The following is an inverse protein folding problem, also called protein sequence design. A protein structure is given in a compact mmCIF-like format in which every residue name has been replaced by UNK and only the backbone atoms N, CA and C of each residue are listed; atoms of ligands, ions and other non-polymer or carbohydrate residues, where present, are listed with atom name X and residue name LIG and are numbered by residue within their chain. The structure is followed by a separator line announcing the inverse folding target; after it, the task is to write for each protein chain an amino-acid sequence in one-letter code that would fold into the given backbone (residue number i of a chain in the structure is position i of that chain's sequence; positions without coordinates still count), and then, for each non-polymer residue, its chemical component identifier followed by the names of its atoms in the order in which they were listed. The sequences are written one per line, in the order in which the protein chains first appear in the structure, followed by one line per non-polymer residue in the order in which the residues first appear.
data_IF_018679713153
#
_entry.id   IF_018679713153
#
_cell.length_a   1.000
_cell.length_b   1.000
_cell.length_c   1.000
_cell.angle_alpha   90.00
_cell.angle_beta   90.00
_cell.angle_gamma   90.00
#
_symmetry.space_group_name_H-M   'P 1'
#
loop_
_entity.id
_entity.type
_entity.pdbx_description
1 polymer ?
#
# COMPACT_ATOMS: atom_id res chain seq x y z
N UNK A 1 3.40 -16.51 -10.82
CA UNK A 1 4.49 -15.63 -11.69
C UNK A 1 6.12 -16.74 -11.91
N UNK A 2 6.43 -16.81 -12.93
CA UNK A 2 7.59 -17.66 -13.61
C UNK A 2 8.84 -16.93 -13.30
N UNK A 3 9.44 -17.33 -11.83
CA UNK A 3 10.59 -16.68 -11.23
C UNK A 3 12.00 -17.12 -12.23
N UNK A 4 11.88 -18.84 -12.76
CA UNK A 4 13.18 -18.86 -13.33
C UNK A 4 12.91 -18.11 -14.61
N UNK A 5 12.20 -18.12 -15.88
CA UNK A 5 12.20 -17.46 -16.57
C UNK A 5 12.62 -16.11 -16.84
N UNK A 6 11.91 -14.96 -15.60
CA UNK A 6 12.42 -13.78 -15.27
C UNK A 6 14.01 -13.48 -14.78
N UNK A 7 14.35 -14.95 -13.90
CA UNK A 7 15.53 -14.63 -13.69
C UNK A 7 16.91 -14.81 -14.62
N UNK A 8 16.12 -15.70 -15.74
CA UNK A 8 17.32 -15.98 -17.26
C UNK A 8 16.77 -14.97 -17.81
N UNK A 9 15.92 -14.51 -18.22
CA UNK A 9 15.78 -12.89 -18.92
C UNK A 9 16.83 -12.06 -18.75
N UNK A 10 16.57 -11.81 -17.15
CA UNK A 10 17.67 -10.57 -16.38
C UNK A 10 19.00 -11.00 -16.87
N UNK A 11 19.09 -11.98 -16.43
CA UNK A 11 20.80 -12.69 -16.53
C UNK A 11 21.18 -12.33 -17.97
N UNK A 12 20.51 -12.75 -19.21
CA UNK A 12 20.31 -12.65 -20.47
C UNK A 12 20.95 -11.37 -20.95
N UNK A 13 20.23 -10.22 -20.23
CA UNK A 13 20.31 -8.73 -20.59
C UNK A 13 21.21 -8.30 -20.06
N UNK A 14 21.92 -9.04 -19.45
CA UNK A 14 22.62 -7.99 -18.03
C UNK A 14 21.97 -7.26 -17.07
N UNK A 15 21.26 -7.54 -16.61
CA UNK A 15 20.61 -6.38 -16.23
C UNK A 15 20.00 -6.89 -14.56
N UNK A 16 20.84 -8.21 -14.19
CA UNK A 16 20.51 -8.79 -12.73
C UNK A 16 20.58 -8.15 -11.37
N UNK A 17 21.11 -7.05 -11.72
CA UNK A 17 21.96 -6.13 -10.44
C UNK A 17 21.16 -5.27 -10.81
N UNK A 18 20.56 -4.48 -12.24
CA UNK A 18 19.44 -3.34 -11.92
C UNK A 18 18.22 -3.55 -11.30
N UNK A 19 17.90 -5.16 -11.71
CA UNK A 19 16.45 -5.51 -11.25
C UNK A 19 16.24 -6.88 -10.47
N UNK A 20 17.12 -6.46 -9.55
CA UNK A 20 17.55 -7.64 -8.29
C UNK A 20 15.98 -7.90 -7.25
N UNK A 21 15.35 -6.08 -7.43
CA UNK A 21 14.57 -5.85 -6.44
C UNK A 21 13.01 -6.41 -7.02
N UNK A 22 13.27 -6.48 -8.42
CA UNK A 22 12.11 -7.19 -9.73
C UNK A 22 11.41 -8.21 -8.55
N UNK A 23 12.77 -9.38 -8.80
CA UNK A 23 12.80 -10.89 -8.35
C UNK A 23 12.43 -11.04 -6.95
N UNK A 24 13.46 -10.04 -6.12
CA UNK A 24 12.80 -10.25 -4.33
C UNK A 24 11.18 -9.96 -4.33
N UNK A 25 10.79 -8.94 -5.21
CA UNK A 25 9.24 -8.77 -4.72
C UNK A 25 8.75 -9.42 -5.51
N UNK A 26 8.80 -10.66 -6.79
CA UNK A 26 8.02 -11.84 -7.11
C UNK A 26 8.02 -12.74 -5.97
N UNK A 27 9.05 -12.95 -5.01
CA UNK A 27 8.62 -14.15 -4.42
C UNK A 27 8.31 -13.62 -2.60
N UNK A 28 8.49 -12.40 -2.48
CA UNK A 28 8.17 -11.64 -1.14
C UNK A 28 7.24 -10.69 -1.05
N UNK A 29 6.55 -10.06 -1.97
CA UNK A 29 6.17 -8.88 -2.45
C UNK A 29 6.57 -7.85 -2.68
N UNK A 30 6.01 -6.81 -3.10
CA UNK A 30 6.97 -5.20 -3.37
C UNK A 30 5.95 -4.68 -1.89
N UNK A 31 7.37 -4.04 -1.66
CA UNK A 31 6.87 -2.89 -0.29
C UNK A 31 6.39 -1.44 -1.08
N UNK A 32 5.81 -0.67 -0.35
CA UNK A 32 5.11 0.52 -0.77
C UNK A 32 6.62 1.75 -0.59
N UNK A 33 7.48 1.66 0.17
CA UNK A 33 8.97 2.66 -0.24
C UNK A 33 8.49 2.95 1.73
N UNK A 34 7.39 2.35 2.14
CA UNK A 34 7.47 2.57 3.36
C UNK A 34 8.51 2.33 4.60
N UNK A 35 9.36 3.10 5.17
CA UNK A 35 10.42 2.56 6.02
C UNK A 35 9.86 1.78 7.30
N UNK A 36 10.60 0.96 8.17
CA UNK A 36 10.39 0.59 9.72
C UNK A 36 10.23 2.02 10.34
N UNK A 37 9.69 2.33 11.06
CA UNK A 37 9.21 2.97 11.91
C UNK A 37 8.03 3.08 13.45
N UNK A 38 8.29 3.95 14.09
CA UNK A 38 7.27 4.00 15.58
C UNK A 38 6.90 5.44 15.07
N UNK A 39 6.03 5.37 16.52
CA UNK A 39 5.91 6.85 17.06
C UNK A 39 6.59 7.31 18.80
N UNK A 40 7.46 6.19 19.04
CA UNK A 40 8.00 6.43 20.38
C UNK A 40 7.38 5.20 21.20
N UNK A 41 7.60 5.24 22.45
CA UNK A 41 7.35 4.11 23.68
C UNK A 41 6.20 4.35 24.38
N UNK A 42 5.72 5.67 23.99
CA UNK A 42 4.26 6.10 24.81
C UNK A 42 2.87 5.99 23.52
N UNK A 43 3.50 5.56 22.29
CA UNK A 43 2.27 5.22 21.26
C UNK A 43 2.98 4.17 20.44
N UNK A 44 2.26 2.70 21.27
CA UNK A 44 2.73 1.61 20.53
C UNK A 44 1.96 1.41 19.39
N UNK A 45 0.57 1.84 19.33
CA UNK A 45 0.22 2.17 17.82
C UNK A 45 -0.73 3.24 17.49
N UNK A 46 -0.89 3.45 16.19
CA UNK A 46 -1.94 4.76 15.93
C UNK A 46 -3.24 4.45 14.91
N UNK A 47 -4.49 4.23 15.84
CA UNK A 47 -5.43 4.13 14.73
C UNK A 47 -6.66 4.92 14.50
N UNK A 48 -6.36 5.77 13.75
CA UNK A 48 -7.73 6.83 13.64
C UNK A 48 -8.79 6.25 13.14
N UNK A 49 -9.68 7.41 13.47
CA UNK A 49 -11.23 6.88 13.03
C UNK A 49 -11.45 7.25 11.59
N UNK A 50 -12.26 6.64 10.72
CA UNK A 50 -12.38 6.59 9.14
C UNK A 50 -12.89 7.99 9.00
N UNK A 51 -13.00 8.19 7.70
CA UNK A 51 -13.69 9.29 7.63
C UNK A 51 -15.29 9.18 7.14
N UNK A 52 -15.78 10.20 7.44
CA UNK A 52 -17.86 10.00 7.59
C UNK A 52 -18.12 9.41 6.32
N UNK A 53 -17.53 9.22 4.91
CA UNK A 53 -18.25 9.10 3.76
C UNK A 53 -17.84 7.58 3.79
N UNK A 54 -16.77 7.11 4.45
CA UNK A 54 -16.47 5.47 4.43
C UNK A 54 -17.22 5.25 5.11
N UNK A 55 -17.59 5.89 7.04
CA UNK A 55 -18.80 5.37 7.76
C UNK A 55 -20.20 4.98 6.61
N UNK A 56 -20.35 6.17 5.87
CA UNK A 56 -21.88 5.93 4.89
C UNK A 56 -21.46 4.46 4.18
N UNK A 57 -20.35 4.46 3.86
CA UNK A 57 -20.36 3.32 2.59
C UNK A 57 -19.84 1.88 3.51
N UNK A 58 -20.01 1.81 4.42
CA UNK A 58 -19.86 0.39 5.19
C UNK A 58 -19.95 -0.68 4.56
N UNK A 59 -20.91 -1.17 4.52
CA UNK A 59 -21.05 -2.18 4.18
C UNK A 59 -20.51 -2.53 2.49
N UNK A 60 -20.76 -1.40 1.74
CA UNK A 60 -20.27 -1.64 0.23
C UNK A 60 -18.69 -1.95 0.53
N UNK A 61 -18.23 -1.28 1.47
CA UNK A 61 -16.42 -1.33 1.56
C UNK A 61 -16.14 -2.63 2.22
N UNK A 62 -16.93 -2.93 3.43
CA UNK A 62 -16.72 -4.43 3.55
C UNK A 62 -17.10 -5.45 2.76
N UNK A 63 -18.15 -5.68 1.74
CA UNK A 63 -17.88 -6.57 1.11
C UNK A 63 -17.02 -6.37 -0.13
N UNK A 64 -16.47 -5.51 -0.77
CA UNK A 64 -15.27 -5.25 -1.25
C UNK A 64 -14.07 -6.13 -0.77
N UNK A 65 -13.96 -5.53 0.67
CA UNK A 65 -12.57 -6.49 1.01
C UNK A 65 -12.61 -8.14 1.53
N UNK A 66 -13.83 -8.12 1.66
CA UNK A 66 -14.41 -9.66 1.57
C UNK A 66 -14.57 -10.50 0.43
N UNK A 67 -14.36 -9.98 -0.41
CA UNK A 67 -14.18 -10.32 -2.06
C UNK A 67 -12.39 -10.01 -2.55
N UNK A 68 -11.84 -9.41 -1.77
CA UNK A 68 -10.51 -9.27 -2.25
C UNK A 68 -9.87 -10.96 -1.21
N UNK A 69 -10.09 -10.69 -0.14
CA UNK A 69 -9.68 -11.83 1.17
C UNK A 69 -9.81 -13.18 0.12
N UNK A 70 -11.60 -13.24 -0.17
CA UNK A 70 -11.87 -14.38 -1.08
C UNK A 70 -10.79 -15.19 -2.17
N UNK A 71 -10.48 -13.52 -2.82
CA UNK A 71 -9.35 -13.80 -3.63
C UNK A 71 -8.00 -14.10 -3.81
N UNK A 72 -7.84 -13.92 -2.65
CA UNK A 72 -6.39 -13.85 -2.13
C UNK A 72 -5.42 -13.23 -2.42
N UNK A 73 -6.06 -11.69 -2.51
CA UNK A 73 -5.70 -10.27 -2.78
C UNK A 73 -5.22 -9.48 -1.50
N UNK A 74 -6.09 -9.78 -0.28
CA UNK A 74 -6.08 -9.25 1.09
C UNK A 74 -5.64 -10.47 1.95
N UNK A 75 -4.82 -9.77 3.23
CA UNK A 75 -5.19 -10.71 4.04
C UNK A 75 -5.78 -9.96 5.48
N UNK A 76 -6.15 -10.86 5.93
CA UNK A 76 -7.38 -10.27 7.11
C UNK A 76 -8.74 -10.47 7.02
N UNK A 77 -9.61 -9.73 7.78
CA UNK A 77 -8.87 -8.13 8.86
C UNK A 77 -8.73 -9.12 9.96
N UNK A 78 -7.39 -8.09 10.51
CA UNK A 78 -6.78 -8.52 11.64
C UNK A 78 -7.41 -7.88 12.61
N UNK A 79 -7.83 -8.16 13.88
CA UNK A 79 -8.06 -7.35 15.17
C UNK A 79 -6.91 -6.73 15.74
N UNK A 80 -7.33 -5.86 16.68
CA UNK A 80 -6.25 -4.85 17.12
C UNK A 80 -5.27 -5.84 18.38
N UNK A 81 -5.93 -6.84 18.80
CA UNK A 81 -5.18 -7.84 19.81
C UNK A 81 -3.91 -8.75 18.49
N UNK A 82 -4.24 -8.91 17.87
CA UNK A 82 -3.90 -9.57 16.17
C UNK A 82 -2.56 -8.92 16.16
N UNK A 83 -2.96 -7.75 15.77
CA UNK A 83 -1.70 -6.61 15.65
C UNK A 83 -0.65 -6.46 16.42
N UNK A 84 -0.77 -6.25 17.82
CA UNK A 84 0.00 -5.62 19.28
C UNK A 84 0.07 -6.75 19.80
N UNK A 85 0.20 -8.54 19.09
CA UNK A 85 1.09 -9.94 19.34
C UNK A 85 1.68 -9.89 18.46
N UNK A 86 1.79 -9.78 17.25
CA UNK A 86 2.41 -9.76 16.09
C UNK A 86 3.64 -8.37 16.34
N UNK A 87 3.08 -7.24 16.46
CA UNK A 87 4.20 -6.12 16.03
C UNK A 87 4.23 -5.22 17.50
N UNK A 88 5.91 -4.84 17.62
CA UNK A 88 6.16 -3.86 18.48
C UNK A 88 5.18 -2.24 18.37
N UNK A 89 5.00 -2.05 17.19
CA UNK A 89 4.54 -0.95 16.85
C UNK A 89 3.48 -1.63 15.17
N UNK A 90 2.29 -0.79 15.44
CA UNK A 90 1.65 -0.35 13.89
C UNK A 90 1.12 0.36 13.56
N UNK A 91 0.25 0.77 12.44
CA UNK A 91 -0.67 2.33 12.41
C UNK A 91 -1.64 1.66 11.35
N UNK A 92 -2.80 2.13 11.20
CA UNK A 92 -3.75 2.21 10.08
C UNK A 92 -4.09 3.61 9.22
N UNK A 93 -4.75 3.58 8.76
CA UNK A 93 -4.89 5.12 8.26
C UNK A 93 -6.78 5.06 8.14
N UNK A 94 -6.98 6.71 7.86
CA UNK A 94 -8.51 6.27 7.52
C UNK A 94 -8.83 6.07 6.11
N UNK A 95 -10.09 5.50 6.17
CA UNK A 95 -10.54 4.86 4.95
C UNK A 95 -11.80 6.12 4.99
N UNK A 96 -11.67 6.79 3.57
CA UNK A 96 -12.44 7.25 3.02
C UNK A 96 -13.48 6.97 1.60
N UNK A 97 -14.11 7.16 0.89
CA UNK A 97 -15.42 6.41 -0.10
C UNK A 97 -15.46 7.77 -1.24
N UNK A 98 -15.30 6.90 -2.66
CA UNK A 98 -15.43 7.51 -3.57
C UNK A 98 -16.19 6.79 -4.61
N UNK A 99 -17.21 7.66 -5.49
CA UNK A 99 -17.94 6.72 -6.40
C UNK A 99 -17.13 6.72 -7.95
N UNK A 100 -17.00 5.45 -8.42
CA UNK A 100 -16.55 5.46 -9.74
C UNK A 100 -16.98 5.71 -10.37
N UNK A 101 -16.97 5.83 -11.89
CA UNK A 101 -18.00 6.19 -13.16
C UNK A 101 -19.05 5.71 -13.28
N UNK A 102 -18.86 3.97 -13.07
CA UNK A 102 -19.66 3.17 -12.95
C UNK A 102 -21.03 2.93 -11.81
N UNK A 103 -20.86 3.89 -11.01
CA UNK A 103 -21.34 3.68 -9.60
C UNK A 103 -21.01 2.94 -8.73
N UNK A 104 -20.05 2.35 -9.18
CA UNK A 104 -19.58 1.28 -7.72
C UNK A 104 -18.78 2.10 -6.66
N UNK A 105 -18.50 2.02 -5.35
CA UNK A 105 -17.70 2.54 -4.02
C UNK A 105 -16.44 1.72 -4.23
N UNK A 106 -15.42 3.32 -4.45
CA UNK A 106 -14.18 2.25 -3.97
C UNK A 106 -13.92 2.57 -2.41
N UNK A 107 -13.38 2.34 -1.48
CA UNK A 107 -12.22 2.81 -0.78
C UNK A 107 -11.19 3.74 -1.12
N UNK A 108 -10.82 4.79 -0.10
CA UNK A 108 -10.16 5.56 -0.34
C UNK A 108 -9.16 5.36 0.74
N UNK A 109 -7.53 5.01 0.73
CA UNK A 109 -6.69 5.05 2.02
C UNK A 109 -6.03 6.62 1.63
N UNK A 110 -6.67 6.97 2.91
CA UNK A 110 -5.82 8.28 3.61
C UNK A 110 -4.39 8.03 3.63
N UNK A 111 -3.34 8.15 3.34
CA UNK A 111 -2.20 8.58 3.62
C UNK A 111 -1.35 9.42 3.91
N UNK A 112 -2.23 10.65 3.60
CA UNK A 112 -1.98 11.74 4.21
C UNK A 112 -2.42 12.98 5.16
N UNK A 113 -3.02 12.08 6.23
CA UNK A 113 -3.59 11.90 7.52
C UNK A 113 -2.40 11.64 9.05
N UNK A 114 -2.80 12.57 9.97
CA UNK A 114 -3.27 13.56 10.30
C UNK A 114 -2.99 14.81 9.26
N UNK A 115 -3.75 15.53 9.12
CA UNK A 115 -2.94 17.25 8.72
C UNK A 115 -2.41 18.04 9.76
N UNK A 116 -1.98 18.36 9.79
CA UNK A 116 -1.06 19.41 10.85
C UNK A 116 -0.43 19.03 12.18
N UNK A 117 -0.87 17.81 12.32
CA UNK A 117 0.24 17.18 13.55
C UNK A 117 1.57 16.87 13.04
N UNK A 118 2.40 17.30 13.45
CA UNK A 118 3.70 17.11 13.54
C UNK A 118 4.27 16.09 14.35
N UNK A 119 3.61 15.73 15.33
CA UNK A 119 4.10 14.49 15.81
C UNK A 119 3.78 12.77 15.49
N UNK A 120 2.89 13.46 13.76
CA UNK A 120 2.36 11.88 13.55
C UNK A 120 2.73 12.58 12.24
N UNK A 121 4.16 11.67 11.72
CA UNK A 121 4.86 11.38 10.69
C UNK A 121 2.84 11.19 9.13
N UNK A 122 3.05 11.89 8.32
CA UNK A 122 2.41 11.28 7.12
C UNK A 122 2.96 9.85 6.34
N UNK A 123 2.17 9.17 5.78
CA UNK A 123 2.55 8.04 5.50
C UNK A 123 3.46 8.31 3.95
N UNK A 124 2.96 9.22 3.45
CA UNK A 124 3.01 9.79 2.27
C UNK A 124 4.38 10.57 2.29
N UNK A 125 4.87 10.66 3.35
CA UNK A 125 6.09 12.11 3.82
C UNK A 125 7.41 11.23 3.94
N UNK A 126 6.74 9.62 4.01
CA UNK A 126 8.35 8.87 3.63
C UNK A 126 8.68 8.34 2.71
N UNK A 127 7.68 8.62 1.39
CA UNK A 127 7.95 8.41 -0.11
C UNK A 127 8.75 9.42 -1.01
N UNK A 128 9.40 9.66 -1.21
CA UNK A 128 10.40 10.64 -2.24
C UNK A 128 10.07 10.73 -3.67
N UNK A 129 9.16 11.35 -3.97
CA UNK A 129 8.12 11.64 -5.34
C UNK A 129 9.47 11.30 -6.94
N UNK A 130 10.59 11.88 -6.35
CA UNK A 130 11.51 11.47 -6.80
C UNK A 130 12.37 10.33 -7.35
N UNK A 131 12.61 9.29 -6.21
CA UNK A 131 12.26 8.43 -6.23
C UNK A 131 12.18 7.49 -7.58
N UNK A 132 10.39 7.94 -7.70
CA UNK A 132 9.54 7.42 -8.99
C UNK A 132 9.35 8.44 -10.00
N UNK A 133 10.23 9.57 -11.04
CA UNK A 133 10.23 9.81 -11.71
C UNK A 133 10.10 8.93 -13.19
N UNK A 134 8.54 9.10 -13.45
CA UNK A 134 8.03 8.31 -14.69
C UNK A 134 8.34 9.49 -15.70
N UNK A 135 9.38 9.01 -16.33
CA UNK A 135 9.41 9.48 -18.25
C UNK A 135 8.15 8.97 -18.89
N UNK A 136 6.88 10.04 -18.89
CA UNK A 136 6.31 9.87 -19.30
C UNK A 136 6.60 10.52 -20.33
N UNK A 137 7.14 9.50 -22.15
CA UNK A 137 7.20 9.71 -23.28
C UNK A 137 6.29 9.69 -23.59
N UNK A 138 5.67 10.80 -24.51
CA UNK A 138 4.87 10.74 -25.20
C UNK A 138 5.52 10.14 -26.39
N UNK A 139 4.42 9.03 -26.80
CA UNK A 139 5.37 7.99 -28.13
C UNK A 139 4.44 9.00 -28.90
N UNK A 140 5.65 9.80 -29.34
CA UNK A 140 4.96 10.61 -30.94
C UNK A 140 5.10 9.86 -31.80
N UNK A 141 5.68 8.59 -32.02
CA UNK A 141 5.42 7.98 -33.56
C UNK A 141 5.96 6.14 -32.80
N UNK A 142 4.49 5.91 -33.61
CA UNK A 142 4.42 4.10 -33.55
C UNK A 142 5.42 4.04 -35.19
N UNK A 143 6.02 3.59 -35.51
CA UNK A 143 6.92 3.30 -37.19
C UNK A 143 6.41 2.02 -36.97
#
# INVERSE_FOLDING_TARGET
MNIAEWTKALQTANLSDTYRDVLKGFQEGFHQGIPDHDLGPDLPYYMPPNHQGALLAREKIEATIAKEIEAGRMFGPFSHEQLMERYSFFRTNPLGAAVNGDGTVRPINNLSFPRNDPRIPLVNSFVDKLDYLTTWNDFETTS
#
